data_IF_546920884040
#
_entry.id   IF_546920884040
#
_cell.length_a   1.000
_cell.length_b   1.000
_cell.length_c   1.000
_cell.angle_alpha   90.00
_cell.angle_beta   90.00
_cell.angle_gamma   90.00
#
_symmetry.space_group_name_H-M   'P 1'
#
loop_
_entity.id
_entity.type
_entity.pdbx_description
1 polymer ?
#
# COMPACT_ATOMS: atom_id res chain seq x y z
N UNK A 1 -15.80 -6.74 8.04
CA UNK A 1 -15.52 -5.25 8.20
C UNK A 1 -16.71 -5.14 9.20
N UNK A 2 -16.44 -4.38 10.45
CA UNK A 2 -17.59 -3.10 10.87
C UNK A 2 -17.53 -2.14 10.34
N UNK A 3 -18.86 -2.19 9.65
CA UNK A 3 -19.41 -0.68 9.06
C UNK A 3 -20.39 -0.14 9.51
N UNK A 4 -20.68 0.08 10.69
CA UNK A 4 -21.74 0.18 11.73
C UNK A 4 -22.21 1.61 10.82
N UNK A 5 -23.79 2.19 11.50
CA UNK A 5 -24.11 3.40 11.07
C UNK A 5 -23.96 4.11 11.99
N UNK A 6 -23.52 5.25 11.89
CA UNK A 6 -22.68 6.42 13.27
C UNK A 6 -24.37 6.97 13.86
N UNK A 7 -24.17 6.92 14.76
CA UNK A 7 -25.31 8.24 15.81
C UNK A 7 -24.52 9.50 15.71
N UNK A 8 -25.63 10.57 15.84
CA UNK A 8 -24.55 11.85 16.48
C UNK A 8 -24.43 11.51 17.43
N UNK A 9 -24.50 11.41 18.37
CA UNK A 9 -23.49 11.00 19.87
C UNK A 9 -22.01 10.79 19.25
N UNK A 10 -22.07 9.47 18.57
CA UNK A 10 -20.94 9.14 17.88
C UNK A 10 -19.78 10.14 17.13
N UNK A 11 -20.65 10.94 15.96
CA UNK A 11 -20.41 11.77 15.35
C UNK A 11 -19.72 13.42 16.63
N UNK A 12 -20.18 13.03 17.19
CA UNK A 12 -20.00 14.32 18.34
C UNK A 12 -19.01 14.01 19.40
N UNK A 13 -18.42 12.32 19.18
CA UNK A 13 -17.35 12.01 19.76
C UNK A 13 -15.99 12.31 18.79
N UNK A 14 -16.53 11.97 18.11
CA UNK A 14 -15.16 11.69 17.03
C UNK A 14 -14.99 13.40 16.48
N UNK A 15 -15.77 14.34 16.50
CA UNK A 15 -16.15 15.99 16.24
C UNK A 15 -15.43 16.49 17.61
N UNK A 16 -15.18 15.87 18.52
CA UNK A 16 -14.69 16.66 19.88
C UNK A 16 -12.90 16.53 19.84
N UNK A 17 -12.51 15.25 19.37
CA UNK A 17 -11.07 15.04 19.16
C UNK A 17 -10.50 15.26 18.04
N UNK A 18 -11.52 16.20 16.97
CA UNK A 18 -10.63 16.80 16.01
C UNK A 18 -9.07 16.53 15.68
N UNK A 19 -9.07 18.01 16.13
CA UNK A 19 -7.78 18.35 16.30
C UNK A 19 -6.41 17.42 16.82
N UNK A 20 -6.98 16.24 18.00
CA UNK A 20 -5.95 15.44 18.61
C UNK A 20 -5.72 14.23 17.66
N UNK A 21 -6.47 14.16 16.82
CA UNK A 21 -6.80 12.79 15.52
C UNK A 21 -5.87 13.37 14.71
N UNK A 22 -6.20 15.28 14.01
CA UNK A 22 -5.44 15.28 12.68
C UNK A 22 -4.03 15.62 12.85
N UNK A 23 -3.47 15.52 14.35
CA UNK A 23 -2.20 15.65 14.52
C UNK A 23 -1.49 14.30 14.60
N UNK A 24 -2.59 13.08 15.36
CA UNK A 24 -2.31 12.02 15.42
C UNK A 24 -1.79 11.21 14.17
N UNK A 25 -2.83 11.52 13.26
CA UNK A 25 -2.08 10.39 12.09
C UNK A 25 -1.02 10.66 10.97
N UNK A 26 -0.35 12.34 11.57
CA UNK A 26 0.64 12.78 10.84
C UNK A 26 1.69 11.60 11.16
N UNK A 27 1.68 11.29 12.47
CA UNK A 27 2.69 10.95 13.03
C UNK A 27 3.04 9.34 13.40
N UNK A 28 1.88 8.57 13.06
CA UNK A 28 1.61 7.03 13.18
C UNK A 28 2.23 6.43 11.84
N UNK A 29 2.63 5.28 11.84
CA UNK A 29 3.29 4.34 11.14
C UNK A 29 2.56 4.70 9.23
N UNK A 30 1.22 4.10 9.83
CA UNK A 30 0.33 4.24 8.16
C UNK A 30 -1.02 5.17 8.31
N UNK A 31 -0.53 6.24 9.18
CA UNK A 31 -1.11 7.61 8.76
C UNK A 31 -2.93 7.40 9.48
N UNK A 32 -3.10 6.42 10.23
CA UNK A 32 -4.59 6.09 10.54
C UNK A 32 -4.07 6.55 12.22
N UNK A 33 -5.42 6.79 12.85
CA UNK A 33 -5.37 7.18 14.45
C UNK A 33 -4.81 6.45 14.99
N UNK A 34 -5.05 4.70 14.77
CA UNK A 34 -4.46 3.76 15.84
C UNK A 34 -2.99 3.33 15.31
N UNK A 35 -1.85 2.81 16.11
CA UNK A 35 -0.50 2.57 15.40
C UNK A 35 0.12 1.28 15.87
N UNK A 36 1.49 0.66 16.08
CA UNK A 36 1.66 -0.41 16.64
C UNK A 36 2.11 0.14 17.77
N UNK A 37 2.41 -1.47 18.93
CA UNK A 37 3.01 -0.79 19.97
C UNK A 37 2.18 -0.81 21.05
N UNK A 38 0.41 -0.25 20.57
CA UNK A 38 -0.40 -0.45 21.78
C UNK A 38 -0.29 -2.07 22.31
N UNK A 39 0.16 -2.96 22.12
CA UNK A 39 -0.17 -5.00 22.62
C UNK A 39 0.97 -4.90 22.92
N UNK A 40 2.34 -3.87 22.79
CA UNK A 40 3.76 -4.85 23.31
C UNK A 40 4.14 -5.13 22.37
N UNK A 41 5.30 -6.49 22.37
CA UNK A 41 6.14 -7.45 21.34
C UNK A 41 4.78 -8.75 21.68
N UNK A 42 5.25 -9.50 20.59
CA UNK A 42 4.68 -10.87 20.41
C UNK A 42 5.52 -11.50 21.37
N UNK A 43 6.56 -11.44 21.42
CA UNK A 43 7.40 -12.16 22.73
C UNK A 43 6.97 -12.35 24.35
N UNK A 44 6.60 -10.96 24.35
CA UNK A 44 6.13 -10.87 25.94
C UNK A 44 4.91 -11.01 26.21
N UNK A 45 4.12 -11.57 24.92
CA UNK A 45 2.37 -11.93 24.84
C UNK A 45 2.65 -13.88 25.30
N UNK A 46 1.66 -14.74 25.86
CA UNK A 46 1.34 -15.54 26.15
C UNK A 46 0.77 -16.24 25.07
N UNK A 47 0.21 -17.24 24.46
CA UNK A 47 -0.08 -17.75 23.46
C UNK A 47 -1.60 -16.85 23.71
N UNK A 48 -2.54 -17.51 24.65
CA UNK A 48 -3.80 -16.92 25.11
C UNK A 48 -3.67 -15.57 24.82
N UNK A 49 -3.23 -14.44 25.16
CA UNK A 49 -3.01 -13.51 25.19
C UNK A 49 -2.99 -12.86 23.67
N UNK A 50 -1.90 -13.33 22.76
CA UNK A 50 -1.98 -12.88 21.28
C UNK A 50 -2.97 -13.07 20.64
N UNK A 51 -3.80 -14.47 21.02
CA UNK A 51 -5.17 -14.77 20.52
C UNK A 51 -6.05 -13.71 20.80
N UNK A 52 -6.59 -13.24 22.24
CA UNK A 52 -6.74 -12.16 22.58
C UNK A 52 -6.82 -11.02 21.74
N UNK A 53 -5.46 -10.34 21.27
CA UNK A 53 -5.43 -9.39 20.74
C UNK A 53 -5.81 -9.38 19.39
N UNK A 54 -5.65 -10.66 18.89
CA UNK A 54 -6.31 -10.86 17.89
C UNK A 54 -7.14 -10.89 17.57
N UNK A 55 -8.02 -11.43 18.43
CA UNK A 55 -9.76 -11.71 18.55
C UNK A 55 -10.78 -9.97 18.66
N UNK A 56 -9.72 -9.33 19.50
CA UNK A 56 -10.09 -8.21 19.58
C UNK A 56 -10.24 -7.14 18.17
N UNK A 57 -9.08 -7.32 17.64
CA UNK A 57 -8.92 -6.46 16.11
C UNK A 57 -9.71 -7.08 15.00
N UNK A 58 -9.52 -8.55 15.17
CA UNK A 58 -10.18 -9.20 14.01
C UNK A 58 -12.31 -8.70 14.38
N UNK A 59 -12.55 -8.46 15.71
CA UNK A 59 -13.76 -8.25 15.90
C UNK A 59 -14.45 -6.41 15.78
N UNK A 60 -13.08 -5.59 15.95
CA UNK A 60 -12.97 -3.99 15.85
C UNK A 60 -13.47 -4.20 14.08
N UNK A 61 -12.86 -4.83 13.50
CA UNK A 61 -13.27 -5.05 11.89
C UNK A 61 -12.79 -3.84 10.80
N UNK A 62 -11.86 -3.42 11.76
CA UNK A 62 -10.96 -2.33 10.53
C UNK A 62 -9.67 -2.31 10.53
N UNK A 63 -8.38 -2.04 9.81
CA UNK A 63 -7.30 -2.45 9.29
C UNK A 63 -6.34 -2.77 10.58
N UNK A 64 -6.83 -2.44 11.57
CA UNK A 64 -6.17 -2.22 13.13
C UNK A 64 -5.63 -3.48 13.08
N UNK A 65 -6.28 -4.96 12.84
CA UNK A 65 -5.79 -5.97 12.90
C UNK A 65 -4.22 -6.25 11.89
N UNK A 66 -4.31 -5.12 10.69
CA UNK A 66 -2.72 -5.18 9.85
C UNK A 66 -1.97 -3.96 10.49
N UNK A 67 -2.11 -3.26 11.14
CA UNK A 67 -1.78 -1.84 11.25
C UNK A 67 -1.63 -1.27 13.02
N UNK A 68 -2.02 -2.21 13.21
CA UNK A 68 -2.19 -1.74 14.58
C UNK A 68 -1.45 -2.78 15.90
N UNK A 69 -1.33 -4.15 15.33
CA UNK A 69 -1.34 -5.45 15.69
C UNK A 69 0.58 -5.52 15.98
N UNK A 70 0.89 -6.68 15.75
CA UNK A 70 2.41 -7.10 16.33
C UNK A 70 2.73 -6.49 14.46
N UNK A 71 3.78 -5.92 14.90
CA UNK A 71 4.52 -5.16 13.95
C UNK A 71 5.63 -6.24 13.29
N UNK A 72 6.25 -7.22 14.45
CA UNK A 72 7.02 -8.81 14.26
C UNK A 72 6.37 -9.48 12.63
N UNK A 73 4.54 -8.72 12.64
CA UNK A 73 4.08 -9.94 11.35
C UNK A 73 4.98 -9.50 9.94
N UNK A 74 5.81 -8.19 9.52
CA UNK A 74 6.20 -8.16 8.48
C UNK A 74 7.90 -8.66 8.44
N UNK A 75 8.46 -9.05 9.72
CA UNK A 75 9.74 -9.03 10.11
C UNK A 75 9.90 -10.56 10.20
N UNK A 76 9.40 -10.96 10.98
CA UNK A 76 9.40 -12.72 11.30
C UNK A 76 8.44 -13.74 11.11
N UNK A 77 9.34 -14.48 10.28
CA UNK A 77 8.19 -15.85 9.27
C UNK A 77 7.58 -16.66 10.51
N UNK A 78 7.53 -16.58 11.47
CA UNK A 78 6.92 -17.36 12.27
C UNK A 78 5.73 -16.52 13.18
N UNK A 79 5.90 -15.13 13.36
CA UNK A 79 4.54 -14.73 13.55
C UNK A 79 3.93 -14.60 12.31
N UNK A 80 4.29 -13.92 11.38
CA UNK A 80 3.75 -14.03 10.55
C UNK A 80 2.68 -15.66 10.05
N UNK A 81 3.37 -16.24 10.42
CA UNK A 81 2.68 -17.60 9.95
C UNK A 81 1.51 -18.26 11.30
N UNK A 82 1.31 -17.82 12.43
CA UNK A 82 0.95 -18.14 13.17
C UNK A 82 -0.39 -16.68 13.31
N UNK A 83 -0.12 -15.39 13.03
CA UNK A 83 -1.16 -14.66 12.70
C UNK A 83 -1.76 -15.21 11.18
N UNK A 84 -1.40 -15.45 10.16
CA UNK A 84 -1.96 -16.08 8.97
C UNK A 84 -3.21 -17.33 9.05
N UNK A 85 -2.42 -18.03 10.69
CA UNK A 85 -3.59 -19.25 10.47
C UNK A 85 -4.59 -18.76 11.33
N UNK A 86 -4.25 -17.83 11.79
CA UNK A 86 -5.36 -17.14 12.67
C UNK A 86 -6.56 -16.51 11.91
N UNK A 87 -6.08 -15.69 10.68
CA UNK A 87 -6.74 -15.32 10.02
C UNK A 87 -7.69 -15.91 8.92
N UNK A 88 -6.78 -17.53 8.39
CA UNK A 88 -7.32 -18.57 7.60
C UNK A 88 -8.06 -19.30 8.64
N UNK A 89 -7.71 -19.69 9.77
CA UNK A 89 -8.97 -20.24 10.74
C UNK A 89 -10.69 -19.13 10.94
N UNK A 90 -10.58 -17.79 10.55
CA UNK A 90 -11.93 -16.99 10.63
C UNK A 90 -12.07 -17.27 9.29
N UNK A 91 -11.68 -17.67 8.34
CA UNK A 91 -11.91 -17.91 7.10
C UNK A 91 -12.98 -19.10 7.20
N UNK A 92 -12.21 -19.89 7.40
CA UNK A 92 -12.78 -21.69 7.26
C UNK A 92 -13.73 -21.28 8.15
N UNK A 93 -13.98 -20.61 9.47
CA UNK A 93 -15.48 -20.76 10.64
C UNK A 93 -16.26 -19.76 9.49
N UNK A 94 -15.65 -18.79 8.57
CA UNK A 94 -17.42 -18.38 7.46
C UNK A 94 -17.59 -18.92 6.32
N UNK A 95 -16.93 -20.09 5.84
CA UNK A 95 -17.10 -20.63 4.90
C UNK A 95 -17.49 -21.77 5.04
N UNK A 96 -17.30 -22.90 6.35
CA UNK A 96 -17.69 -24.21 6.66
C UNK A 96 -17.76 -24.58 5.58
N UNK A 97 -17.16 -25.12 4.10
CA UNK A 97 -17.19 -25.79 3.63
C UNK A 97 -16.01 -26.08 2.67
N UNK A 98 -15.67 -27.31 2.84
CA UNK A 98 -14.44 -28.06 2.31
C UNK A 98 -13.56 -27.17 1.11
N UNK A 99 -14.51 -27.36 0.01
CA UNK A 99 -14.44 -27.09 -1.13
C UNK A 99 -14.13 -25.83 -1.76
N UNK A 100 -14.75 -24.51 -1.00
CA UNK A 100 -14.26 -23.13 -0.79
C UNK A 100 -13.28 -22.98 0.25
N UNK A 101 -13.29 -23.22 1.26
CA UNK A 101 -11.86 -23.06 2.02
C UNK A 101 -10.49 -23.75 1.07
N UNK A 102 -10.48 -24.89 0.28
CA UNK A 102 -9.07 -24.79 -0.86
C UNK A 102 -9.10 -24.09 -1.74
N UNK A 103 -10.56 -23.64 -2.73
CA UNK A 103 -10.08 -22.12 -3.29
C UNK A 103 -10.20 -20.57 -2.91
N UNK A 104 -10.72 -20.59 -2.01
CA UNK A 104 -11.13 -18.81 -1.41
C UNK A 104 -9.52 -18.51 -0.47
N UNK A 105 -9.05 -19.72 0.30
CA UNK A 105 -8.09 -19.41 1.51
C UNK A 105 -6.66 -19.43 1.06
N UNK A 106 -5.82 -18.19 0.88
CA UNK A 106 -4.53 -18.06 0.13
C UNK A 106 -3.46 -18.57 1.32
N UNK A 107 -2.85 -19.28 0.83
CA UNK A 107 -1.32 -20.49 1.04
C UNK A 107 -0.43 -20.53 0.63
N UNK A 108 -0.15 -19.75 -0.21
CA UNK A 108 0.86 -18.48 -1.11
C UNK A 108 1.84 -17.95 -0.64
N UNK A 109 1.62 -17.19 0.79
CA UNK A 109 2.04 -15.79 0.81
C UNK A 109 0.92 -15.72 2.37
N UNK A 110 1.59 -15.11 3.45
CA UNK A 110 1.60 -14.13 4.71
C UNK A 110 0.72 -13.52 4.77
N UNK A 111 -0.26 -13.07 5.93
CA UNK A 111 -1.07 -11.86 6.13
C UNK A 111 -0.32 -11.02 5.92
N UNK A 112 -1.07 -9.70 5.73
CA UNK A 112 -0.37 -8.63 5.14
C UNK A 112 0.53 -8.15 4.70
N UNK A 113 1.38 -9.11 3.57
CA UNK A 113 2.53 -9.38 2.81
C UNK A 113 1.72 -8.64 1.47
N UNK A 114 0.49 -8.79 1.41
CA UNK A 114 -0.31 -8.30 0.24
C UNK A 114 -1.22 -6.82 1.00
N UNK A 115 -1.89 -6.58 -0.50
CA UNK A 115 -3.44 -5.09 0.59
C UNK A 115 -4.06 -6.19 1.41
N UNK A 116 -4.72 -6.05 2.02
CA UNK A 116 -5.45 -6.65 3.17
C UNK A 116 -7.37 -6.43 2.75
N UNK A 117 -7.95 -6.65 2.45
CA UNK A 117 -8.96 -6.13 1.80
C UNK A 117 -9.87 -5.89 3.15
N UNK A 118 -10.49 -4.98 2.63
CA UNK A 118 -11.90 -5.39 4.00
C UNK A 118 -12.76 -5.89 3.32
N UNK A 119 -13.65 -6.81 3.71
CA UNK A 119 -14.85 -7.40 2.99
C UNK A 119 -16.19 -6.81 4.16
N UNK A 120 -17.51 -7.41 3.40
CA UNK A 120 -18.76 -7.61 3.91
C UNK A 120 -19.56 -8.31 3.22
N UNK A 121 -19.60 -9.74 3.45
CA UNK A 121 -20.13 -11.14 3.27
C UNK A 121 -19.92 -11.56 2.02
N UNK A 122 -18.40 -10.76 1.49
CA UNK A 122 -17.66 -11.39 0.18
C UNK A 122 -17.66 -13.23 0.39
N UNK A 123 -17.50 -13.80 1.15
CA UNK A 123 -17.11 -15.30 1.59
C UNK A 123 -18.51 -16.18 1.65
N UNK A 124 -19.13 -15.16 2.06
CA UNK A 124 -20.93 -15.34 2.56
C UNK A 124 -21.38 -15.66 0.90
N UNK A 125 -20.83 -14.79 -0.15
CA UNK A 125 -21.80 -14.66 -1.05
C UNK A 125 -21.69 -15.88 -1.92
N UNK A 126 -20.13 -16.77 -1.80
CA UNK A 126 -19.91 -18.13 -2.63
C UNK A 126 -21.10 -19.01 -2.21
N UNK A 127 -22.15 -18.87 -1.12
CA UNK A 127 -23.01 -20.03 -0.68
C UNK A 127 -23.74 -19.66 -1.52
N UNK A 128 -24.26 -18.71 -2.37
CA UNK A 128 -25.70 -18.45 -2.56
C UNK A 128 -25.54 -19.43 -4.62
N UNK A 129 -26.89 -19.43 -4.36
CA UNK A 129 -27.21 -20.82 -6.08
C UNK A 129 -26.89 -19.93 -7.31
N UNK A 130 -26.73 -18.72 -7.14
CA UNK A 130 -26.77 -18.11 -8.15
C UNK A 130 -24.73 -17.42 -8.67
N UNK A 131 -24.00 -17.81 -7.55
CA UNK A 131 -22.86 -17.95 -7.65
C UNK A 131 -22.00 -18.97 -7.48
N UNK A 132 -20.86 -18.97 -8.88
CA UNK A 132 -19.49 -20.13 -9.42
C UNK A 132 -18.68 -19.24 -9.15
N UNK A 133 -17.55 -20.24 -8.86
CA UNK A 133 -16.54 -19.77 -8.30
C UNK A 133 -15.30 -20.63 -9.34
N UNK A 134 -14.99 -20.11 -10.13
CA UNK A 134 -14.01 -20.50 -11.38
C UNK A 134 -12.61 -20.20 -11.09
N UNK A 135 -11.72 -21.46 -10.71
CA UNK A 135 -10.25 -21.63 -10.47
C UNK A 135 -9.42 -21.43 -12.13
N UNK A 136 -9.35 -20.27 -12.25
CA UNK A 136 -8.65 -20.00 -13.45
C UNK A 136 -6.85 -20.47 -13.27
N UNK A 137 -6.57 -20.77 -12.05
CA UNK A 137 -4.80 -21.64 -12.28
C UNK A 137 -4.99 -22.71 -12.45
N UNK A 138 -6.06 -23.29 -11.89
CA UNK A 138 -6.01 -24.60 -12.32
C UNK A 138 -7.28 -25.51 -14.14
N UNK A 139 -8.04 -24.30 -14.39
CA UNK A 139 -8.61 -24.42 -15.68
C UNK A 139 -7.92 -22.27 -16.42
N UNK A 140 -7.26 -22.11 -16.81
CA UNK A 140 -6.73 -21.43 -17.34
C UNK A 140 -7.99 -20.77 -18.56
N UNK A 141 -8.11 -19.46 -18.67
CA UNK A 141 -8.84 -18.83 -19.47
C UNK A 141 -8.04 -18.95 -21.10
N UNK A 142 -8.82 -19.31 -22.03
CA UNK A 142 -8.15 -19.95 -23.40
C UNK A 142 -8.49 -18.34 -24.33
N UNK A 143 -9.73 -18.20 -24.23
CA UNK A 143 -10.50 -17.04 -24.85
C UNK A 143 -11.64 -16.81 -24.60
N UNK A 144 -11.83 -15.09 -25.11
CA UNK A 144 -13.39 -14.55 -24.80
C UNK A 144 -13.80 -14.97 -26.32
N UNK A 145 -15.15 -15.34 -26.36
CA UNK A 145 -16.32 -15.28 -27.43
C UNK A 145 -17.32 -14.57 -27.38
N UNK A 146 -18.16 -14.42 -28.26
CA UNK A 146 -19.47 -13.38 -28.13
C UNK A 146 -20.43 -13.89 -27.16
N UNK A 147 -20.51 -15.33 -26.73
CA UNK A 147 -20.93 -15.41 -25.74
C UNK A 147 -20.77 -15.56 -24.60
N UNK A 148 -19.71 -15.63 -24.31
CA UNK A 148 -18.55 -15.52 -22.70
C UNK A 148 -17.36 -15.57 -23.03
N UNK A 149 -16.73 -16.65 -21.77
CA UNK A 149 -15.42 -16.99 -21.61
C UNK A 149 -15.43 -18.79 -21.47
N UNK A 150 -14.32 -18.76 -21.94
CA UNK A 150 -13.84 -20.23 -22.62
C UNK A 150 -12.46 -20.67 -22.21
N UNK A 151 -12.87 -21.61 -20.93
CA UNK A 151 -11.83 -21.90 -20.18
C UNK A 151 -10.83 -23.28 -20.86
N UNK A 152 -9.62 -23.67 -20.33
CA UNK A 152 -8.51 -24.82 -20.83
C UNK A 152 -9.33 -26.15 -21.06
N UNK A 153 -10.59 -26.60 -19.67
CA UNK A 153 -11.32 -27.62 -19.91
C UNK A 153 -11.96 -27.86 -21.13
N UNK A 154 -12.19 -26.73 -21.79
CA UNK A 154 -13.05 -26.91 -22.89
C UNK A 154 -14.98 -26.03 -22.38
N UNK A 155 -14.89 -25.55 -21.32
CA UNK A 155 -16.28 -25.10 -20.11
C UNK A 155 -16.40 -24.09 -21.36
N UNK A 156 -17.60 -23.55 -21.97
CA UNK A 156 -18.01 -22.03 -21.88
C UNK A 156 -18.63 -21.53 -20.94
N UNK A 157 -18.08 -20.82 -20.16
CA UNK A 157 -19.53 -19.67 -19.29
C UNK A 157 -19.71 -18.41 -19.84
N UNK A 158 -21.12 -18.77 -20.25
CA UNK A 158 -21.68 -17.86 -21.32
C UNK A 158 -21.76 -16.60 -20.14
N UNK A 159 -21.77 -15.39 -20.57
CA UNK A 159 -21.72 -14.44 -19.74
C UNK A 159 -22.78 -12.95 -20.48
N UNK A 160 -23.26 -12.39 -19.84
CA UNK A 160 -23.88 -10.96 -20.90
C UNK A 160 -22.92 -9.88 -20.42
N UNK A 161 -22.26 -9.98 -19.82
CA UNK A 161 -21.52 -8.95 -19.39
C UNK A 161 -20.18 -9.69 -18.39
N UNK A 162 -18.98 -9.15 -18.79
CA UNK A 162 -17.38 -9.36 -18.33
C UNK A 162 -16.96 -7.91 -17.78
N UNK A 163 -16.79 -8.26 -16.23
CA UNK A 163 -16.37 -7.14 -15.21
C UNK A 163 -14.56 -7.32 -15.10
N UNK A 164 -13.61 -6.56 -15.73
CA UNK A 164 -12.49 -6.32 -15.55
C UNK A 164 -12.09 -5.60 -13.96
N UNK A 165 -11.96 -6.66 -13.06
CA UNK A 165 -11.54 -6.79 -12.05
C UNK A 165 -9.71 -6.61 -11.72
N UNK A 166 -9.22 -6.53 -12.83
CA UNK A 166 -7.53 -6.76 -12.92
C UNK A 166 -6.58 -5.65 -12.27
N UNK A 167 -6.84 -4.67 -11.52
CA UNK A 167 -5.94 -3.98 -10.74
C UNK A 167 -5.76 -2.63 -12.06
N UNK A 168 -4.36 -2.66 -11.42
CA UNK A 168 -3.60 -1.02 -12.45
C UNK A 168 -2.32 -1.08 -12.36
N UNK A 169 -1.66 -0.37 -13.54
CA UNK A 169 -0.21 -0.54 -13.40
C UNK A 169 0.01 0.51 -12.60
N UNK A 170 0.50 0.03 -11.38
CA UNK A 170 -0.01 0.80 -9.80
C UNK A 170 1.33 2.16 -10.25
N UNK A 171 1.60 3.05 -8.72
CA UNK A 171 2.87 3.59 -8.81
C UNK A 171 3.38 4.50 -9.86
N UNK A 172 4.27 3.95 -11.13
CA UNK A 172 4.70 4.64 -12.58
C UNK A 172 3.38 4.85 -13.35
N UNK A 173 2.39 4.20 -13.63
CA UNK A 173 1.72 3.73 -14.80
C UNK A 173 0.86 4.98 -15.19
N UNK A 174 0.16 5.92 -14.54
CA UNK A 174 -0.16 7.02 -14.42
C UNK A 174 0.67 8.31 -15.74
N UNK A 175 2.16 8.06 -14.95
CA UNK A 175 2.94 9.14 -15.62
C UNK A 175 3.41 8.68 -16.17
N UNK A 176 3.93 7.49 -16.65
CA UNK A 176 4.51 6.95 -17.85
C UNK A 176 3.89 6.96 -19.06
N UNK A 177 2.43 7.07 -19.17
CA UNK A 177 1.50 7.18 -20.17
C UNK A 177 1.82 8.37 -20.55
N UNK A 178 2.18 9.49 -20.32
CA UNK A 178 2.03 10.91 -20.71
C UNK A 178 3.79 10.92 -20.91
N UNK A 179 3.94 11.83 -22.25
CA UNK A 179 5.13 12.45 -22.78
C UNK A 179 5.89 13.40 -21.69
N UNK A 180 6.68 12.87 -20.69
CA UNK A 180 7.01 13.75 -18.96
C UNK A 180 8.58 13.84 -19.83
N UNK A 181 9.13 15.16 -19.62
CA UNK A 181 10.59 14.91 -20.70
C UNK A 181 11.21 16.24 -19.51
N UNK A 182 12.49 15.12 -19.35
CA UNK A 182 13.52 16.37 -18.50
C UNK A 182 14.63 16.68 -19.31
N UNK A 183 15.47 17.29 -18.83
CA UNK A 183 17.06 17.85 -19.29
C UNK A 183 17.53 16.87 -20.70
N UNK A 184 17.67 17.52 -21.56
CA UNK A 184 18.61 16.94 -22.68
C UNK A 184 17.39 15.83 -23.94
N UNK A 185 15.98 16.34 -23.37
CA UNK A 185 14.83 15.29 -23.64
C UNK A 185 14.76 14.55 -22.93
N UNK A 186 15.18 13.86 -22.00
CA UNK A 186 15.01 12.56 -21.19
C UNK A 186 13.82 12.04 -20.94
N UNK A 187 13.16 11.14 -21.51
CA UNK A 187 11.90 10.16 -20.93
C UNK A 187 11.80 9.74 -19.58
N UNK A 188 10.74 10.30 -19.18
CA UNK A 188 10.30 9.72 -18.00
C UNK A 188 10.14 8.01 -17.79
N UNK A 189 9.51 8.04 -19.28
CA UNK A 189 8.93 6.47 -19.11
C UNK A 189 10.27 5.68 -19.45
N UNK A 190 11.33 5.92 -20.16
CA UNK A 190 12.08 5.16 -20.72
C UNK A 190 13.51 4.76 -19.61
N UNK A 191 13.12 6.58 -18.61
CA UNK A 191 13.91 6.28 -17.09
C UNK A 191 13.83 5.31 -15.99
N UNK A 192 12.02 5.19 -16.17
CA UNK A 192 11.75 4.10 -14.94
C UNK A 192 11.20 3.09 -15.77
N UNK A 193 11.36 2.29 -16.82
CA UNK A 193 11.52 1.60 -17.23
C UNK A 193 12.77 0.41 -17.45
N UNK A 194 13.57 1.26 -17.13
CA UNK A 194 15.34 1.22 -16.59
C UNK A 194 15.34 0.80 -15.22
N UNK A 195 14.89 1.71 -14.36
CA UNK A 195 14.97 1.83 -13.04
C UNK A 195 13.88 2.56 -12.53
N UNK A 196 13.23 2.59 -11.49
CA UNK A 196 11.98 3.47 -10.71
C UNK A 196 12.32 3.93 -9.71
N UNK A 197 13.19 5.82 -9.98
CA UNK A 197 13.84 6.26 -9.07
C UNK A 197 12.91 7.87 -8.85
N UNK A 198 12.97 8.19 -7.71
CA UNK A 198 12.61 9.67 -7.18
C UNK A 198 13.25 9.84 -5.66
N UNK A 199 13.64 11.12 -5.12
CA UNK A 199 13.41 11.64 -4.25
C UNK A 199 12.68 11.90 -3.34
N UNK A 200 12.37 10.77 -1.92
CA UNK A 200 11.00 11.13 -1.50
C UNK A 200 9.64 10.62 -2.41
N UNK A 201 9.49 10.23 -3.25
CA UNK A 201 8.36 10.59 -4.83
C UNK A 201 7.84 11.77 -5.01
N UNK A 202 8.86 12.88 -4.50
CA UNK A 202 8.32 14.44 -4.86
C UNK A 202 9.26 14.99 -5.90
N UNK A 203 10.23 14.51 -6.12
CA UNK A 203 10.96 15.05 -7.61
C UNK A 203 12.25 13.89 -7.81
N UNK A 204 12.44 14.25 -9.17
CA UNK A 204 13.08 12.78 -9.93
C UNK A 204 14.29 13.66 -10.45
N UNK A 205 15.28 13.02 -10.15
CA UNK A 205 16.85 14.00 -10.66
C UNK A 205 16.57 13.98 -12.12
N UNK A 206 16.64 14.89 -12.62
CA UNK A 206 17.25 15.31 -14.17
C UNK A 206 15.45 16.11 -14.47
N UNK A 207 14.45 16.61 -13.54
CA UNK A 207 12.86 16.60 -13.97
C UNK A 207 12.97 18.09 -13.50
N UNK A 208 13.70 19.38 -13.74
CA UNK A 208 13.57 20.22 -12.31
C UNK A 208 12.07 20.85 -12.34
N UNK A 209 11.52 21.22 -11.50
CA UNK A 209 10.43 21.62 -11.09
C UNK A 209 9.61 20.68 -11.41
N UNK A 210 9.43 19.93 -11.74
CA UNK A 210 8.64 18.43 -11.81
C UNK A 210 8.37 18.10 -10.19
N UNK A 211 7.39 18.39 -9.49
CA UNK A 211 6.65 18.14 -8.14
C UNK A 211 5.84 16.86 -8.49
N UNK A 212 6.31 15.75 -7.81
CA UNK A 212 4.84 14.92 -7.64
C UNK A 212 4.05 14.51 -5.99
N UNK A 213 3.23 13.91 -6.35
CA UNK A 213 2.49 13.12 -5.00
C UNK A 213 2.16 12.06 -5.35
N UNK A 214 2.37 10.97 -4.53
CA UNK A 214 1.79 9.31 -4.29
C UNK A 214 3.05 8.55 -5.63
N UNK A 215 3.92 9.34 -5.90
CA UNK A 215 4.82 8.71 -6.64
C UNK A 215 5.74 7.44 -5.63
N UNK A 216 6.29 6.58 -7.41
CA UNK A 216 6.95 6.11 -6.00
C UNK A 216 8.19 6.05 -4.97
N UNK A 217 8.82 5.49 -4.25
CA UNK A 217 9.44 5.69 -3.43
C UNK A 217 8.83 6.71 -2.17
N UNK A 218 7.56 7.20 -2.62
CA UNK A 218 7.14 8.04 -1.11
C UNK A 218 5.86 7.17 -0.67
N UNK A 219 5.56 7.45 0.93
CA UNK A 219 4.34 6.71 1.57
C UNK A 219 3.45 7.20 0.66
N UNK A 220 2.58 5.84 0.56
CA UNK A 220 2.14 5.79 -0.85
C UNK A 220 1.01 4.40 -0.63
N UNK A 221 -0.40 4.62 -1.30
CA UNK A 221 -0.96 2.65 -1.24
C UNK A 221 -1.67 2.26 -0.16
N UNK A 222 -0.84 1.86 0.53
CA UNK A 222 -1.22 0.21 1.55
C UNK A 222 -0.41 0.48 2.69
N UNK A 223 0.47 0.93 3.16
CA UNK A 223 1.70 1.79 4.62
C UNK A 223 1.06 3.00 4.50
N UNK A 224 0.06 3.51 4.26
CA UNK A 224 -0.51 4.84 3.66
C UNK A 224 -2.25 5.17 3.85
N UNK A 225 -2.60 6.08 4.59
CA UNK A 225 -4.00 6.44 4.80
C UNK A 225 -4.01 7.82 3.71
N UNK A 226 -3.47 7.85 2.04
CA UNK A 226 -3.58 8.17 1.27
C UNK A 226 -4.18 9.38 1.44
N UNK A 227 -5.00 10.36 2.32
CA UNK A 227 -5.35 11.50 2.34
C UNK A 227 -3.95 11.91 3.21
N UNK A 228 -4.21 11.74 4.58
CA UNK A 228 -2.88 11.52 5.65
C UNK A 228 -1.42 12.27 4.46
N UNK A 229 -1.38 11.52 3.84
CA UNK A 229 0.67 11.17 3.23
C UNK A 229 0.20 12.58 1.98
N UNK A 230 -0.86 12.31 1.43
CA UNK A 230 -1.08 12.92 0.27
C UNK A 230 -1.03 14.81 0.60
N UNK A 231 -1.26 14.96 1.98
CA UNK A 231 -1.39 16.01 2.72
C UNK A 231 0.01 16.95 3.08
N UNK A 232 0.55 15.43 3.58
CA UNK A 232 2.12 15.59 3.89
C UNK A 232 3.08 16.42 2.98
N UNK A 233 2.93 15.66 1.60
CA UNK A 233 3.72 15.93 0.46
C UNK A 233 3.45 17.24 -0.08
N UNK A 234 2.16 17.58 0.01
CA UNK A 234 1.39 18.63 -0.78
C UNK A 234 2.11 20.07 0.20
N UNK A 235 1.81 20.34 1.67
CA UNK A 235 2.39 20.67 2.77
C UNK A 235 3.76 21.02 1.93
N UNK A 236 4.38 19.82 2.06
CA UNK A 236 6.21 20.23 1.79
C UNK A 236 6.58 20.92 0.60
N UNK A 237 5.67 20.41 -0.44
CA UNK A 237 6.02 21.10 -1.77
C UNK A 237 5.82 22.47 -1.51
N UNK A 238 4.79 22.74 -0.84
CA UNK A 238 4.40 24.12 -0.94
C UNK A 238 5.18 25.07 -0.06
N UNK A 239 5.94 24.43 0.99
CA UNK A 239 6.80 25.26 1.65
C UNK A 239 7.81 25.31 0.96
N UNK A 240 8.65 24.44 0.67
CA UNK A 240 9.42 24.26 -0.62
C UNK A 240 9.57 25.27 -1.18
N UNK A 241 8.16 25.88 -2.13
CA UNK A 241 7.70 26.48 -3.26
C UNK A 241 7.81 28.15 -2.79
N UNK A 242 7.07 28.34 -1.64
CA UNK A 242 7.49 29.73 -0.93
C UNK A 242 8.84 30.26 -0.50
N UNK A 243 9.74 29.37 0.19
CA UNK A 243 11.68 28.90 -0.04
C UNK A 243 12.23 29.69 -1.16
N UNK A 244 11.69 28.72 -2.15
CA UNK A 244 12.55 29.20 -3.29
C UNK A 244 11.45 31.01 -3.95
N UNK A 245 10.55 31.15 -3.66
CA UNK A 245 10.21 32.60 -4.12
C UNK A 245 10.67 33.58 -3.02
N UNK A 246 10.96 33.48 -2.05
CA UNK A 246 11.69 34.27 -1.22
C UNK A 246 13.10 34.54 -1.17
N UNK A 247 14.17 33.53 -1.31
CA UNK A 247 15.07 33.82 -2.37
C UNK A 247 15.57 34.49 -3.39
N UNK A 248 14.10 34.41 -4.61
CA UNK A 248 14.22 34.97 -6.37
C UNK A 248 14.96 33.78 -6.57
N UNK A 249 14.27 32.49 -6.46
CA UNK A 249 15.26 31.22 -7.14
C UNK A 249 13.73 30.96 -7.93
N UNK A 250 13.93 30.07 -9.08
CA UNK A 250 13.13 29.92 -10.26
C UNK A 250 13.45 28.22 -10.45
N UNK A 251 14.26 27.36 -10.23
CA UNK A 251 14.43 26.60 -10.48
C UNK A 251 15.42 25.58 -8.90
N UNK A 252 14.40 24.35 -8.55
CA UNK A 252 14.50 23.62 -7.70
C UNK A 252 14.50 21.81 -8.61
N UNK A 253 15.60 21.01 -8.17
CA UNK A 253 15.72 19.63 -8.28
C UNK A 253 16.78 19.05 -7.76
N UNK A 254 16.47 17.97 -7.10
CA UNK A 254 17.47 16.62 -5.96
C UNK A 254 18.56 16.63 -6.82
N UNK A 255 19.61 16.82 -6.58
CA UNK A 255 21.35 16.60 -7.01
C UNK A 255 21.11 14.74 -6.90
N UNK A 256 21.92 14.03 -8.21
CA UNK A 256 21.82 12.75 -8.29
C UNK A 256 22.03 11.97 -6.93
N UNK A 257 23.21 12.31 -6.28
CA UNK A 257 23.60 11.83 -5.08
C UNK A 257 22.12 11.85 -3.94
N UNK A 258 21.42 12.74 -3.49
CA UNK A 258 20.09 12.63 -2.63
C UNK A 258 19.17 11.56 -3.23
N UNK A 259 19.39 11.93 -4.63
CA UNK A 259 18.03 10.39 -5.34
C UNK A 259 18.75 9.23 -4.95
N UNK A 260 20.12 8.83 -5.43
CA UNK A 260 20.46 7.73 -4.97
C UNK A 260 20.83 7.28 -3.03
N UNK A 261 21.06 8.11 -2.12
CA UNK A 261 20.64 8.35 -0.66
C UNK A 261 19.33 7.81 -0.86
N UNK A 262 18.51 8.55 -1.16
CA UNK A 262 16.85 8.12 -0.89
C UNK A 262 16.34 6.39 -1.42
N UNK A 263 16.92 6.52 -2.60
CA UNK A 263 16.94 4.96 -3.32
C UNK A 263 17.21 3.79 -2.00
N UNK A 264 19.02 3.72 -1.85
CA UNK A 264 19.28 2.96 -0.89
C UNK A 264 18.66 2.86 0.33
N UNK A 265 18.30 3.76 0.78
CA UNK A 265 17.45 3.91 2.09
C UNK A 265 15.98 3.44 2.16
N UNK A 266 14.98 3.67 0.99
CA UNK A 266 14.00 2.58 0.39
C UNK A 266 14.30 1.06 0.47
N UNK A 267 15.38 0.78 -0.52
CA UNK A 267 15.47 -0.27 -0.31
C UNK A 267 16.20 -1.30 0.63
N UNK A 268 16.90 -0.32 1.61
CA UNK A 268 17.15 -1.58 2.73
C UNK A 268 16.04 -1.30 3.63
N UNK A 269 15.21 -0.07 3.65
CA UNK A 269 13.81 -0.47 4.25
C UNK A 269 13.27 -1.85 4.15
N UNK A 270 12.83 -1.54 2.66
CA UNK A 270 11.83 -2.62 2.49
C UNK A 270 12.44 -4.39 2.18
N UNK A 271 13.59 -3.93 1.51
CA UNK A 271 14.66 -5.35 2.10
C UNK A 271 14.65 -6.05 3.04
N UNK A 272 14.26 -5.40 4.34
CA UNK A 272 14.33 -5.66 5.71
C UNK A 272 13.35 -6.68 5.77
N UNK A 273 11.70 -6.47 5.13
CA UNK A 273 10.24 -7.13 5.02
C UNK A 273 10.57 -8.38 4.81
N UNK A 274 8.99 -9.04 5.10
CA UNK A 274 8.75 -10.15 3.96
C UNK A 274 8.18 -9.57 3.11
N UNK A 275 7.44 -8.63 3.08
CA UNK A 275 6.82 -8.00 1.69
C UNK A 275 7.28 -8.30 0.67
N UNK A 276 8.63 -8.09 0.63
CA UNK A 276 9.30 -7.82 -0.88
C UNK A 276 10.00 -9.52 -0.88
N UNK A 277 9.37 -10.77 -0.61
CA UNK A 277 9.44 -11.79 -0.53
C UNK A 277 7.95 -12.33 -1.00
N UNK A 278 6.84 -11.45 -1.21
CA UNK A 278 5.45 -11.74 -1.66
C UNK A 278 5.25 -11.35 -3.22
N UNK A 279 4.38 -12.00 -4.33
CA UNK A 279 4.22 -11.42 -5.41
C UNK A 279 3.19 -10.57 -5.13
N UNK A 280 2.96 -9.33 -5.74
CA UNK A 280 1.96 -8.10 -5.35
C UNK A 280 2.29 -7.38 -6.52
N UNK A 281 1.01 -6.17 -6.30
CA UNK A 281 0.89 -5.00 -7.58
C UNK A 281 1.98 -4.24 -6.62
N UNK A 282 2.65 -4.39 -5.16
CA UNK A 282 3.53 -3.15 -4.50
C UNK A 282 4.64 -3.89 -5.17
N UNK A 283 5.25 -5.18 -5.18
CA UNK A 283 6.53 -5.16 -5.89
C UNK A 283 6.64 -5.56 -7.63
N UNK A 284 5.45 -4.88 -8.42
CA UNK A 284 5.22 -4.35 -9.39
C UNK A 284 5.25 -5.51 -10.37
N UNK A 285 5.06 -6.86 -9.59
CA UNK A 285 4.90 -7.42 -10.12
C UNK A 285 3.37 -8.34 -11.25
N UNK A 286 2.52 -7.66 -10.73
CA UNK A 286 1.09 -7.51 -11.25
C UNK A 286 1.34 -6.89 -13.67
N UNK A 287 2.08 -6.52 -13.61
CA UNK A 287 2.17 -5.52 -14.98
C UNK A 287 3.80 -6.78 -15.45
N UNK A 288 3.54 -7.17 -16.72
CA UNK A 288 4.65 -7.83 -17.54
C UNK A 288 5.74 -6.87 -17.75
N UNK A 289 6.41 -7.13 -17.76
CA UNK A 289 7.91 -6.49 -17.93
C UNK A 289 8.46 -5.31 -17.06
N UNK A 290 7.78 -5.11 -16.22
CA UNK A 290 7.94 -4.14 -14.80
C UNK A 290 8.72 -4.70 -14.21
N UNK A 291 9.68 -3.48 -14.02
CA UNK A 291 10.96 -4.24 -12.89
C UNK A 291 10.62 -4.19 -11.48
N UNK A 292 11.10 -5.23 -10.69
CA UNK A 292 10.81 -5.53 -9.42
C UNK A 292 11.46 -4.47 -8.28
N UNK A 293 10.57 -4.00 -7.90
CA UNK A 293 10.86 -3.02 -6.50
C UNK A 293 9.63 -2.81 -5.76
N UNK A 294 9.61 -2.87 -4.59
CA UNK A 294 8.90 -1.96 -3.65
C UNK A 294 8.51 -0.73 -4.23
N UNK A 295 6.99 -0.39 -4.36
CA UNK A 295 6.66 0.54 -5.12
C UNK A 295 6.59 1.64 -3.94
N UNK A 296 6.38 1.44 -2.94
CA UNK A 296 5.98 2.22 -2.16
C UNK A 296 7.15 2.45 -0.44
N UNK A 297 7.31 3.80 -0.40
CA UNK A 297 8.19 3.98 0.98
C UNK A 297 7.43 3.13 2.10
N UNK A 298 7.69 2.30 2.83
CA UNK A 298 7.15 1.57 3.95
C UNK A 298 8.02 1.73 5.10
N UNK A 299 8.91 2.68 5.31
CA UNK A 299 9.55 3.01 6.75
C UNK A 299 8.10 3.98 7.98
N UNK A 300 7.54 4.07 7.10
CA UNK A 300 6.27 5.12 8.12
C UNK A 300 6.11 6.37 8.05
N UNK A 301 5.07 6.58 7.63
CA UNK A 301 4.05 8.26 7.47
C UNK A 301 4.85 9.17 8.49
N UNK A 302 4.99 9.09 9.86
CA UNK A 302 6.13 9.88 11.02
C UNK A 302 7.28 10.13 10.39
N UNK A 303 8.35 8.68 9.90
CA UNK A 303 9.27 8.90 9.80
C UNK A 303 9.81 9.91 8.48
N UNK A 304 9.06 9.46 7.64
CA UNK A 304 8.92 10.11 6.23
C UNK A 304 8.57 11.95 6.53
N UNK A 305 7.39 11.89 7.36
CA UNK A 305 7.36 13.40 7.70
C UNK A 305 8.75 14.19 8.26
N UNK A 306 9.19 13.66 9.21
CA UNK A 306 10.26 14.00 10.05
C UNK A 306 11.54 14.21 9.01
N UNK A 307 11.83 13.55 8.10
CA UNK A 307 12.83 13.59 7.18
C UNK A 307 12.62 14.73 6.33
N UNK A 308 11.50 14.90 5.98
CA UNK A 308 11.02 16.10 4.92
C UNK A 308 11.09 17.34 5.70
N UNK A 309 10.62 17.27 7.00
CA UNK A 309 10.59 18.86 7.95
C UNK A 309 11.89 19.06 8.45
N UNK A 310 13.26 18.04 8.30
CA UNK A 310 14.24 18.44 8.42
C UNK A 310 15.13 18.80 7.31
N UNK A 311 14.61 18.34 6.32
CA UNK A 311 15.29 19.05 4.80
C UNK A 311 14.47 20.01 4.78
N UNK A 312 13.50 20.57 5.04
CA UNK A 312 13.14 21.94 5.10
C UNK A 312 13.27 23.17 6.18
N UNK A 313 14.12 22.67 7.11
CA UNK A 313 14.71 23.27 8.66
C UNK A 313 15.80 23.61 7.86
N UNK A 314 16.94 22.42 7.17
CA UNK A 314 17.93 22.71 6.93
C UNK A 314 18.06 23.62 5.34
N UNK A 315 17.00 23.89 5.14
CA UNK A 315 17.20 24.96 3.68
C UNK A 315 17.48 24.08 2.59
N UNK A 316 16.77 23.09 2.83
CA UNK A 316 16.58 22.06 1.33
C UNK A 316 18.14 21.32 0.59
N UNK A 317 18.92 20.47 1.73
CA UNK A 317 20.31 20.44 1.58
C UNK A 317 20.03 18.75 0.84
N UNK A 318 20.90 18.65 -0.29
CA UNK A 318 21.32 18.20 -1.43
C UNK A 318 20.13 18.12 -2.68
N UNK A 319 18.92 19.28 -2.46
CA UNK A 319 18.44 19.91 -3.58
C UNK A 319 19.32 21.45 -4.24
N UNK A 320 19.42 21.38 -5.75
CA UNK A 320 20.21 22.39 -6.13
C UNK A 320 19.10 22.95 -6.37
N UNK A 321 19.01 24.50 -5.76
CA UNK A 321 18.14 25.63 -6.34
C UNK A 321 18.67 26.62 -6.77
N UNK A 322 18.15 27.13 -8.01
CA UNK A 322 18.84 28.29 -8.66
C UNK A 322 17.67 29.23 -9.43
#
# INVERSE_FOLDING_TARGET
MNNPKYTEAVWAGFSSRFHEMKERVQRTFAGHVYDFGGYGTWAERTPEERIAVLEELWNDGSLALWLASFSEMFFDEKVNAEVSEFVRGKMRERLKDPMLCEKLIPTNYGFGTNRVPLDTNYLEAYHRPNVEIVDVKASPIECVTPEGVRTADGRLHELDILILATGFDAGTGALTRIDIRGRGGRSLKDDWGREIRTTMGLQVHGYPNLFTTGAPLAPSAAFCNMTTCLQQQVDWITECLVALRRKGLTVIEPSRALEDEWVAHHDETSNATLLVKTDSWYMGTNVKGKQRRMLSYIGGVGKYRQRCEELAAGGYPGFEMR
#
